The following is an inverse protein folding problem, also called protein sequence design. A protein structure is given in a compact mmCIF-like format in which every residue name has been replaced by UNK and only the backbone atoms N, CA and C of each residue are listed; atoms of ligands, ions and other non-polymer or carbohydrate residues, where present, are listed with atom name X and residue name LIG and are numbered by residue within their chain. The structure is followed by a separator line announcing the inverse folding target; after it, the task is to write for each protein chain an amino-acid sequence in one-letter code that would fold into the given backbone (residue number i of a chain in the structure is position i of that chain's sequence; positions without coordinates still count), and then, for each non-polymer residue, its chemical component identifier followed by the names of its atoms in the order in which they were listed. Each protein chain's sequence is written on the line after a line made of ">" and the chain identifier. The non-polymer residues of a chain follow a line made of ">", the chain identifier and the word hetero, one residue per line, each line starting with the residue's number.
data_IF_841427107648
#
_entry.id   IF_841427107648
#
_cell.length_a   1.000
_cell.length_b   1.000
_cell.length_c   1.000
_cell.angle_alpha   90.00
_cell.angle_beta   90.00
_cell.angle_gamma   90.00
#
_symmetry.space_group_name_H-M   'P 1'
#
loop_
_entity.id
_entity.type
_entity.pdbx_description
1 polymer ?
#
# COMPACT_ATOMS: atom_id res chain seq x y z
N UNK A 1 -5.31 -0.75 -16.98
CA UNK A 1 -5.38 -0.57 -15.00
C UNK A 1 -6.03 -1.50 -14.65
N UNK A 2 -5.44 -2.16 -13.43
CA UNK A 2 -6.40 -3.29 -12.87
C UNK A 2 -7.36 -2.49 -11.31
N UNK A 3 -8.34 -2.78 -11.29
CA UNK A 3 -8.91 -2.25 -10.33
C UNK A 3 -8.32 -2.16 -8.63
N UNK A 4 -7.81 -2.95 -8.48
CA UNK A 4 -6.74 -3.52 -7.20
C UNK A 4 -5.86 -2.16 -6.97
N UNK A 5 -4.92 -2.02 -8.29
CA UNK A 5 -4.42 -0.72 -8.13
C UNK A 5 -4.95 0.76 -7.97
N UNK A 6 -6.41 0.96 -8.21
CA UNK A 6 -7.20 1.89 -7.84
C UNK A 6 -7.73 2.12 -6.34
N UNK A 7 -7.82 0.92 -6.06
CA UNK A 7 -8.09 0.53 -4.52
C UNK A 7 -7.01 0.70 -3.60
N UNK A 8 -5.46 0.45 -3.82
CA UNK A 8 -4.59 0.81 -3.03
C UNK A 8 -4.71 2.16 -3.01
N UNK A 9 -4.98 2.70 -4.11
CA UNK A 9 -4.73 4.64 -4.77
C UNK A 9 -5.64 4.93 -3.29
N UNK A 10 -6.44 4.55 -3.46
CA UNK A 10 -8.28 5.23 -2.53
C UNK A 10 -7.98 4.88 -1.04
N UNK A 11 -7.06 3.75 -0.76
CA UNK A 11 -6.66 3.25 0.45
C UNK A 11 -5.73 4.51 1.21
N UNK A 12 -4.83 4.84 -0.07
CA UNK A 12 -3.52 5.61 0.16
C UNK A 12 -4.13 7.48 0.39
N UNK A 13 -5.57 7.70 -0.40
CA UNK A 13 -6.07 8.59 -0.34
C UNK A 13 -6.58 9.00 1.28
N UNK A 14 -7.58 8.06 1.86
CA UNK A 14 -7.40 7.77 3.17
C UNK A 14 -6.60 8.00 4.40
N UNK A 15 -5.67 7.59 4.10
CA UNK A 15 -4.29 7.53 5.13
C UNK A 15 -4.20 9.07 5.17
N UNK A 16 -4.38 10.19 4.73
CA UNK A 16 -4.27 11.64 4.28
C UNK A 16 -5.74 12.28 4.95
N UNK A 17 -6.55 11.53 4.56
CA UNK A 17 -7.66 12.24 5.17
C UNK A 17 -7.72 12.16 6.83
N UNK A 18 -6.98 11.33 7.31
CA UNK A 18 -6.62 11.22 8.88
C UNK A 18 -6.29 12.53 9.45
N UNK A 19 -5.47 13.17 9.23
CA UNK A 19 -4.82 14.31 9.74
C UNK A 19 -5.85 15.75 9.45
N UNK A 20 -6.29 15.54 8.33
CA UNK A 20 -6.93 16.45 8.31
C UNK A 20 -8.28 16.55 8.74
N UNK A 21 -8.61 15.42 9.26
CA UNK A 21 -9.60 15.34 10.25
C UNK A 21 -9.35 15.18 11.66
N UNK A 22 -7.99 15.42 12.22
CA UNK A 22 -7.66 15.55 13.43
C UNK A 22 -7.59 17.34 13.73
N UNK A 23 -7.29 17.77 12.66
CA UNK A 23 -7.47 19.08 13.01
C UNK A 23 -9.04 19.98 12.52
N UNK A 24 -9.79 19.00 12.31
CA UNK A 24 -11.33 19.27 12.15
C UNK A 24 -11.81 18.87 13.44
N UNK A 25 -11.50 18.10 13.84
CA UNK A 25 -12.10 17.71 15.47
C UNK A 25 -11.60 18.15 16.08
N UNK A 26 -10.95 18.96 16.34
CA UNK A 26 -10.10 19.86 17.71
C UNK A 26 -11.15 21.36 17.75
N UNK A 27 -11.78 21.52 16.64
CA UNK A 27 -13.40 22.55 16.68
C UNK A 27 -14.11 22.21 17.79
N UNK A 28 -14.07 21.19 18.02
CA UNK A 28 -15.54 20.79 18.80
C UNK A 28 -15.85 20.13 20.40
N UNK A 29 -15.05 20.54 21.25
CA UNK A 29 -14.78 20.83 22.78
C UNK A 29 -14.28 21.47 23.57
N UNK A 30 -15.97 22.22 23.99
CA UNK A 30 -15.59 23.42 25.01
C UNK A 30 -15.01 22.53 26.18
N UNK A 31 -14.16 22.84 26.96
CA UNK A 31 -14.13 23.21 28.58
C UNK A 31 -12.88 22.51 29.08
N UNK A 32 -11.94 23.40 29.69
CA UNK A 32 -11.16 23.17 30.40
C UNK A 32 -9.52 22.88 30.02
N UNK A 33 -8.86 24.27 30.11
CA UNK A 33 -7.47 24.46 29.87
C UNK A 33 -7.64 25.18 28.74
N UNK A 34 -8.06 26.19 28.46
CA UNK A 34 -8.45 27.31 27.51
C UNK A 34 -7.13 27.56 26.63
N UNK A 35 -5.86 28.16 27.59
CA UNK A 35 -4.76 28.09 27.03
C UNK A 35 -3.92 27.50 26.12
N UNK A 36 -3.67 26.54 26.69
CA UNK A 36 -2.82 25.32 26.29
C UNK A 36 -3.46 24.76 25.04
N UNK A 37 -4.80 24.51 25.16
CA UNK A 37 -5.13 24.24 23.53
C UNK A 37 -5.23 24.97 22.15
N UNK A 38 -5.67 26.26 22.93
CA UNK A 38 -5.40 27.11 21.63
C UNK A 38 -4.24 27.25 21.30
N UNK A 39 -3.16 26.87 22.00
CA UNK A 39 -1.74 27.20 21.33
C UNK A 39 -1.08 26.33 20.88
N UNK A 40 -1.74 25.17 21.22
CA UNK A 40 -1.74 23.47 20.12
C UNK A 40 -2.40 23.83 18.51
N UNK A 41 -3.58 24.47 18.59
CA UNK A 41 -4.10 24.60 17.72
C UNK A 41 -4.05 25.59 16.71
N UNK A 42 -3.36 26.73 17.69
CA UNK A 42 -2.42 27.93 16.71
C UNK A 42 -1.36 27.02 15.29
N UNK A 43 0.27 26.45 16.68
CA UNK A 43 0.43 25.74 15.84
C UNK A 43 0.08 24.70 14.76
N UNK A 44 -1.00 23.80 15.04
CA UNK A 44 -1.28 23.04 13.62
C UNK A 44 -2.07 24.00 12.49
N UNK A 45 -2.60 24.97 12.79
CA UNK A 45 -3.15 26.34 11.69
C UNK A 45 -1.59 26.60 10.83
N UNK A 46 -0.61 26.97 11.53
CA UNK A 46 0.50 27.42 10.83
C UNK A 46 1.17 26.01 10.11
N UNK A 47 1.43 24.56 10.25
CA UNK A 47 1.73 23.65 9.67
C UNK A 47 0.79 23.25 8.89
N UNK A 48 -0.38 23.50 8.34
CA UNK A 48 -1.58 22.95 7.70
C UNK A 48 -1.46 23.33 5.89
N UNK A 49 -1.20 24.20 5.86
CA UNK A 49 -0.78 24.57 4.26
C UNK A 49 0.53 23.63 3.75
N UNK A 50 1.25 23.50 4.61
CA UNK A 50 2.59 22.83 4.24
C UNK A 50 1.73 21.64 3.96
N UNK A 51 1.58 20.91 5.34
CA UNK A 51 1.16 19.48 5.43
C UNK A 51 0.23 18.95 3.74
N UNK A 52 -0.55 19.98 3.56
CA UNK A 52 -1.92 19.77 2.23
C UNK A 52 -0.97 19.80 1.18
N UNK A 53 0.29 20.70 0.75
CA UNK A 53 1.57 20.79 0.06
C UNK A 53 1.90 19.29 -0.28
N UNK A 54 2.32 18.42 0.92
CA UNK A 54 3.10 17.36 1.30
C UNK A 54 2.14 16.19 0.68
N UNK A 55 0.76 16.58 1.22
CA UNK A 55 0.00 15.34 0.88
C UNK A 55 -0.39 15.80 -0.58
N UNK A 56 -0.73 16.28 -1.21
CA UNK A 56 -1.08 16.50 -2.63
C UNK A 56 -0.05 16.15 -3.49
N UNK A 57 1.42 16.12 -3.21
CA UNK A 57 2.44 16.03 -3.49
C UNK A 57 2.50 14.35 -3.40
N UNK A 58 2.50 13.76 -2.38
CA UNK A 58 2.22 12.00 -2.22
C UNK A 58 1.50 11.33 -3.18
N UNK A 59 0.49 12.22 -3.32
CA UNK A 59 -0.62 12.13 -3.97
C UNK A 59 -0.22 12.14 -5.88
N UNK A 60 -0.08 12.76 -6.13
CA UNK A 60 0.84 13.52 -7.56
C UNK A 60 1.72 11.73 -7.83
N UNK A 61 2.58 11.95 -6.87
CA UNK A 61 3.65 10.91 -7.03
C UNK A 61 2.87 9.57 -7.21
N UNK A 62 2.10 8.91 -6.57
CA UNK A 62 1.81 7.52 -6.26
C UNK A 62 0.93 6.99 -7.50
N UNK A 63 -0.30 8.54 -8.50
CA UNK A 63 -0.52 8.01 -9.24
C UNK A 63 0.74 8.39 -11.06
N UNK A 64 1.83 8.99 -10.52
CA UNK A 64 3.06 8.97 -11.54
C UNK A 64 3.40 7.57 -11.38
N UNK A 65 3.86 7.09 -10.22
CA UNK A 65 4.75 5.85 -10.26
C UNK A 65 3.35 4.23 -10.75
N UNK A 66 2.59 4.76 -10.44
CA UNK A 66 1.12 3.37 -10.89
C UNK A 66 1.11 3.97 -11.97
N UNK A 67 1.24 4.86 -13.28
CA UNK A 67 1.05 5.11 -14.70
C UNK A 67 1.82 5.09 -15.33
N UNK A 68 3.33 5.38 -14.87
CA UNK A 68 4.75 5.07 -15.06
C UNK A 68 4.86 3.41 -15.18
N UNK A 69 4.47 2.78 -14.24
CA UNK A 69 4.92 1.50 -13.34
C UNK A 69 6.14 1.68 -12.92
N UNK A 70 6.89 2.83 -12.63
CA UNK A 70 8.41 2.95 -12.43
C UNK A 70 8.05 3.42 -10.92
N UNK A 71 8.80 2.75 -9.97
CA UNK A 71 8.67 3.32 -8.52
C UNK A 71 9.90 4.50 -8.13
N UNK A 72 10.78 4.53 -9.01
CA UNK A 72 12.02 5.69 -8.37
C UNK A 72 10.61 7.35 -8.27
N UNK A 73 11.39 7.80 -7.50
CA UNK A 73 10.92 8.78 -6.90
C UNK A 73 11.08 9.84 -7.78
N UNK A 74 10.47 10.86 -7.75
CA UNK A 74 10.52 12.63 -9.13
C UNK A 74 11.64 13.02 -8.44
N UNK A 75 11.94 13.87 -9.12
CA UNK A 75 12.72 14.77 -8.73
C UNK A 75 11.94 15.98 -7.33
N UNK A 76 10.62 16.07 -7.64
CA UNK A 76 10.11 16.74 -6.22
C UNK A 76 9.83 16.01 -4.96
N UNK A 77 9.81 14.39 -5.38
CA UNK A 77 10.23 13.53 -4.31
C UNK A 77 11.38 13.69 -3.26
N UNK A 78 12.48 13.21 -4.45
CA UNK A 78 13.74 12.78 -3.90
C UNK A 78 14.41 14.53 -3.62
N UNK A 79 13.97 15.68 -3.43
CA UNK A 79 13.97 16.76 -2.66
C UNK A 79 13.26 16.69 -1.30
N UNK A 80 11.84 16.31 -1.21
CA UNK A 80 11.76 16.27 0.33
C UNK A 80 12.07 15.00 1.28
N UNK A 81 12.67 14.21 0.61
CA UNK A 81 13.50 12.60 0.76
C UNK A 81 14.98 13.38 1.66
N UNK A 82 15.72 14.23 0.78
CA UNK A 82 17.02 15.50 0.70
C UNK A 82 16.76 15.97 1.83
N UNK A 83 15.38 16.59 2.19
CA UNK A 83 15.35 18.03 3.47
C UNK A 83 14.94 17.37 4.45
N UNK A 84 14.52 15.82 4.80
CA UNK A 84 14.20 15.14 5.67
C UNK A 84 15.46 14.66 5.99
N UNK A 85 16.19 13.94 5.23
CA UNK A 85 17.78 13.42 5.86
C UNK A 85 18.62 14.52 6.42
N UNK A 86 18.08 15.55 5.98
CA UNK A 86 19.29 17.02 6.11
C UNK A 86 19.00 17.73 7.37
N UNK A 87 17.23 17.35 7.62
CA UNK A 87 16.96 18.44 8.97
C UNK A 87 17.51 18.02 10.76
N UNK A 88 17.78 17.01 10.37
CA UNK A 88 18.14 16.52 11.96
C UNK A 88 17.19 17.26 13.00
N UNK A 89 16.03 17.29 12.64
CA UNK A 89 14.42 17.80 14.12
C UNK A 89 14.25 16.41 14.10
N UNK A 90 14.79 16.14 15.56
CA UNK A 90 13.62 14.90 16.41
C UNK A 90 12.11 15.33 17.08
N UNK A 91 11.26 14.43 16.62
CA UNK A 91 9.89 14.95 16.88
C UNK A 91 9.57 14.98 18.53
N UNK A 92 10.84 14.80 18.87
CA UNK A 92 10.79 15.03 21.11
C UNK A 92 11.15 16.10 21.44
N UNK A 93 12.04 16.77 20.02
CA UNK A 93 12.57 18.33 21.11
C UNK A 93 11.82 19.33 20.75
N UNK A 94 11.71 19.57 22.21
CA UNK A 94 10.67 20.67 22.85
C UNK A 94 10.68 22.23 22.50
N UNK A 95 12.27 22.24 22.30
CA UNK A 95 12.99 23.71 22.04
C UNK A 95 12.64 24.12 20.38
N UNK A 96 11.76 22.99 19.45
CA UNK A 96 11.62 23.28 18.25
C UNK A 96 10.10 23.51 18.32
N UNK A 97 10.18 24.54 17.70
CA UNK A 97 8.06 24.94 17.51
C UNK A 97 7.39 23.84 17.17
N UNK A 98 6.35 23.52 17.52
CA UNK A 98 5.57 22.49 17.17
C UNK A 98 5.00 22.28 15.55
N UNK A 99 4.92 23.48 15.15
CA UNK A 99 4.53 23.28 13.86
C UNK A 99 5.41 22.70 12.84
N UNK A 100 7.04 22.95 13.02
CA UNK A 100 8.27 22.47 12.51
C UNK A 100 8.36 21.44 12.75
N UNK A 101 7.81 20.65 14.21
CA UNK A 101 7.63 19.18 14.27
C UNK A 101 6.56 18.35 13.25
N UNK A 102 5.46 18.97 13.55
CA UNK A 102 4.08 18.48 12.49
C UNK A 102 4.52 18.50 11.30
N UNK A 103 5.24 19.38 10.62
CA UNK A 103 5.94 19.38 9.39
C UNK A 103 6.99 18.48 9.15
N UNK A 104 7.49 18.13 10.16
CA UNK A 104 8.88 16.68 10.01
C UNK A 104 8.08 15.52 9.96
N UNK A 105 7.22 15.45 11.13
CA UNK A 105 6.38 14.35 11.38
C UNK A 105 5.98 14.07 9.66
N UNK A 106 5.18 14.85 9.04
CA UNK A 106 4.34 14.67 7.89
C UNK A 106 4.87 14.07 6.55
N UNK A 107 6.33 14.55 6.55
CA UNK A 107 7.45 14.27 5.60
C UNK A 107 8.13 13.23 5.95
N UNK A 108 8.50 12.56 7.47
CA UNK A 108 8.77 11.41 7.37
C UNK A 108 7.38 10.38 6.99
N UNK A 109 6.51 10.41 7.08
CA UNK A 109 5.10 9.80 7.13
C UNK A 109 4.82 9.67 5.52
N UNK A 110 5.01 10.63 4.80
CA UNK A 110 5.06 10.60 3.28
C UNK A 110 6.18 9.90 2.57
N UNK A 111 7.33 9.83 3.22
CA UNK A 111 8.50 9.24 2.94
C UNK A 111 8.33 7.46 2.85
N UNK A 112 7.86 7.48 3.97
CA UNK A 112 7.02 5.99 4.95
C UNK A 112 6.26 5.21 3.31
N UNK A 113 5.14 6.37 3.09
CA UNK A 113 3.86 6.09 2.70
C UNK A 113 4.54 5.70 0.99
N UNK A 114 5.33 6.19 0.73
CA UNK A 114 6.11 6.46 -0.73
C UNK A 114 6.76 4.79 -1.14
N UNK A 115 7.30 4.70 -0.25
CA UNK A 115 8.79 3.48 -0.02
C UNK A 115 7.30 2.19 0.10
N UNK A 116 6.50 2.21 0.99
CA UNK A 116 5.38 1.55 0.96
C UNK A 116 4.76 0.92 -0.48
N UNK A 117 4.29 2.19 -1.24
CA UNK A 117 3.80 1.96 -2.10
C UNK A 117 4.68 1.68 -3.85
N UNK A 118 5.91 1.78 -3.42
CA UNK A 118 7.09 1.56 -4.45
C UNK A 118 6.98 0.07 -4.02
N UNK A 119 7.22 -0.44 -2.93
CA UNK A 119 7.55 -1.74 -2.69
C UNK A 119 6.34 -2.99 -3.44
N UNK A 120 5.42 -2.12 -3.78
CA UNK A 120 3.98 -2.75 -3.97
C UNK A 120 3.69 -2.57 -5.59
N UNK A 121 4.49 -1.45 -5.92
CA UNK A 121 4.27 -1.61 -7.59
C UNK A 121 5.77 -2.30 -8.20
N UNK A 122 5.95 -3.27 -8.04
CA UNK A 122 6.36 -4.59 -8.73
C UNK A 122 6.85 -4.39 -10.17
N UNK A 123 8.15 -4.53 -10.62
CA UNK A 123 7.72 -4.90 -11.79
C UNK A 123 8.37 -6.37 -12.00
N UNK A 124 7.40 -7.01 -12.26
CA UNK A 124 7.28 -8.62 -12.60
C UNK A 124 6.83 -8.23 -14.22
N UNK A 125 7.62 -8.82 -14.85
CA UNK A 125 7.36 -9.40 -16.01
C UNK A 125 5.75 -9.57 -16.59
N UNK A 126 4.83 -8.83 -16.82
CA UNK A 126 3.18 -9.29 -17.04
C UNK A 126 2.86 -9.59 -18.89
N UNK A 127 3.41 -10.32 -19.28
CA UNK A 127 2.74 -10.76 -19.68
C UNK A 127 1.51 -11.35 -20.03
N UNK A 128 0.48 -11.28 -20.78
CA UNK A 128 -0.54 -11.48 -20.48
C UNK A 128 -0.33 -13.20 -20.57
N UNK A 129 -1.30 -14.00 -19.41
CA UNK A 129 -1.18 -15.16 -19.51
C UNK A 129 -2.40 -15.92 -20.35
N UNK A 130 -2.03 -16.46 -21.14
CA UNK A 130 -2.51 -17.15 -22.23
C UNK A 130 -2.53 -18.26 -21.94
N UNK A 131 -3.88 -19.49 -21.36
CA UNK A 131 -3.75 -20.82 -20.98
C UNK A 131 -2.90 -21.87 -22.03
N UNK A 132 -3.26 -21.25 -23.29
CA UNK A 132 -2.04 -22.28 -24.12
C UNK A 132 -0.78 -21.97 -23.43
N UNK A 133 -0.25 -21.00 -22.81
CA UNK A 133 1.13 -21.28 -22.36
C UNK A 133 1.10 -22.75 -21.44
N UNK A 134 0.40 -22.91 -20.40
CA UNK A 134 0.51 -23.97 -19.52
C UNK A 134 0.93 -24.93 -20.81
N UNK A 135 0.45 -25.57 -21.56
CA UNK A 135 1.20 -26.81 -22.50
C UNK A 135 2.98 -26.23 -23.18
N UNK A 136 3.41 -25.70 -22.59
CA UNK A 136 4.81 -25.06 -22.97
C UNK A 136 5.74 -25.59 -21.28
N UNK A 137 6.83 -26.25 -21.69
CA UNK A 137 7.51 -26.27 -20.59
C UNK A 137 8.40 -24.55 -19.89
N UNK A 138 8.94 -24.02 -20.96
CA UNK A 138 9.57 -22.85 -21.18
C UNK A 138 8.49 -22.00 -20.46
N UNK A 139 7.06 -21.95 -21.16
CA UNK A 139 6.31 -20.84 -20.56
C UNK A 139 5.93 -21.10 -19.16
N UNK A 140 5.37 -22.19 -18.75
CA UNK A 140 5.66 -22.64 -17.36
C UNK A 140 6.34 -22.03 -16.54
N UNK A 141 7.85 -22.17 -16.99
CA UNK A 141 8.90 -22.09 -15.75
C UNK A 141 8.86 -20.64 -15.87
N UNK A 142 8.78 -19.57 -17.28
CA UNK A 142 8.26 -17.86 -17.17
C UNK A 142 6.99 -17.64 -16.16
N UNK A 143 6.15 -18.48 -16.42
CA UNK A 143 4.85 -17.96 -15.26
C UNK A 143 5.28 -18.36 -13.66
N UNK A 144 5.89 -19.29 -13.54
CA UNK A 144 6.48 -19.89 -11.65
C UNK A 144 7.36 -18.46 -11.57
N UNK A 145 8.07 -18.12 -12.85
CA UNK A 145 9.10 -17.32 -11.83
C UNK A 145 7.91 -15.61 -12.10
N UNK A 146 7.31 -15.09 -12.87
CA UNK A 146 6.32 -13.86 -12.48
C UNK A 146 5.51 -14.55 -11.16
N UNK A 147 5.09 -15.48 -11.18
CA UNK A 147 4.19 -15.63 -9.32
C UNK A 147 5.20 -15.69 -8.30
N UNK A 148 6.32 -16.24 -8.50
CA UNK A 148 7.14 -15.90 -7.22
C UNK A 148 7.76 -14.19 -7.30
N UNK A 149 7.47 -13.89 -8.06
CA UNK A 149 7.98 -11.74 -8.19
C UNK A 149 7.01 -11.03 -7.71
N UNK A 150 5.61 -11.73 -7.67
CA UNK A 150 4.33 -10.88 -7.02
C UNK A 150 3.97 -11.59 -5.51
N UNK A 151 4.26 -12.48 -5.44
CA UNK A 151 4.37 -13.00 -3.96
C UNK A 151 5.47 -12.19 -3.26
N UNK A 152 6.81 -12.31 -3.85
CA UNK A 152 7.61 -11.97 -3.02
C UNK A 152 7.55 -10.02 -2.56
N UNK A 153 6.32 -9.54 -3.95
CA UNK A 153 6.31 -8.10 -3.49
C UNK A 153 5.23 -7.83 -2.66
N UNK A 154 3.82 -8.90 -2.79
CA UNK A 154 2.76 -8.80 -1.25
C UNK A 154 3.64 -8.84 -0.38
N UNK A 155 4.83 -10.08 0.16
CA UNK A 155 5.33 -9.99 1.80
C UNK A 155 6.07 -8.75 1.83
N UNK A 156 6.66 -8.43 0.69
CA UNK A 156 7.83 -7.26 1.14
C UNK A 156 6.73 -5.78 1.56
N UNK A 157 5.38 -5.37 1.12
CA UNK A 157 4.18 -4.69 0.92
C UNK A 157 3.89 -4.81 2.20
N UNK A 158 3.22 -6.29 3.01
CA UNK A 158 2.83 -6.39 4.30
C UNK A 158 3.72 -5.72 5.00
N UNK A 159 4.97 -6.29 5.28
CA UNK A 159 5.74 -6.01 6.46
C UNK A 159 6.28 -4.72 6.38
N UNK A 160 6.48 -3.99 5.15
CA UNK A 160 6.55 -2.48 5.10
C UNK A 160 5.12 -1.39 5.54
N UNK A 161 3.90 -2.15 5.26
CA UNK A 161 2.84 -1.65 5.78
C UNK A 161 2.47 -1.51 7.35
N UNK A 162 2.77 -2.57 7.59
CA UNK A 162 3.47 -3.14 9.75
C UNK A 162 3.96 -1.98 10.07
N UNK A 163 5.70 -1.83 9.23
CA UNK A 163 6.19 -0.27 9.75
C UNK A 163 6.15 0.81 9.76
N UNK A 164 4.96 1.02 8.61
CA UNK A 164 5.01 2.13 8.65
C UNK A 164 3.62 2.78 9.63
N UNK A 165 2.54 1.87 10.03
CA UNK A 165 1.69 1.61 11.35
C UNK A 165 2.52 1.97 12.48
N UNK A 166 3.35 0.78 13.06
CA UNK A 166 4.21 1.19 14.03
C UNK A 166 5.00 2.68 13.98
N UNK A 167 5.78 3.01 12.93
CA UNK A 167 6.04 4.32 12.81
C UNK A 167 4.91 5.41 13.01
N UNK A 168 3.85 6.00 12.36
CA UNK A 168 3.18 6.13 12.38
C UNK A 168 2.47 6.47 14.28
N UNK A 169 2.17 5.62 14.74
CA UNK A 169 1.86 5.78 16.15
C UNK A 169 2.70 6.52 17.48
N UNK A 170 4.41 5.67 17.16
CA UNK A 170 5.76 6.04 17.58
C UNK A 170 5.87 7.53 17.07
N UNK A 171 5.63 8.30 16.10
CA UNK A 171 5.99 9.59 15.74
C UNK A 171 4.76 10.66 16.33
N UNK A 172 3.23 9.64 16.72
CA UNK A 172 2.52 10.71 17.54
C UNK A 172 3.07 11.23 19.30
N UNK A 173 3.50 9.83 19.51
CA UNK A 173 3.85 9.72 21.01
C UNK A 173 5.19 10.73 21.18
N UNK A 174 6.54 10.76 19.92
CA UNK A 174 7.53 11.85 20.00
C UNK A 174 7.07 12.94 20.00
N UNK A 175 6.09 13.33 20.03
CA UNK A 175 5.55 14.87 19.19
C UNK A 175 5.45 15.44 20.77
N UNK A 176 5.04 14.62 22.07
CA UNK A 176 4.82 15.51 23.60
C UNK A 176 3.88 15.92 22.93
N UNK A 177 2.55 16.08 22.48
CA UNK A 177 1.34 16.84 23.24
C UNK A 177 0.94 16.56 24.10
N UNK A 178 -0.19 17.69 24.63
CA UNK A 178 -0.54 17.50 25.77
C UNK A 178 -1.59 16.19 25.61
N UNK A 179 -1.94 15.90 26.63
CA UNK A 179 -2.03 14.07 26.89
C UNK A 179 -3.96 14.01 25.64
N UNK A 180 -4.79 15.47 26.15
CA UNK A 180 -5.58 15.28 25.17
C UNK A 180 -5.78 14.96 24.03
N UNK A 181 -4.55 16.02 23.41
CA UNK A 181 -4.68 15.93 21.82
C UNK A 181 -3.53 14.77 21.47
N UNK A 182 -2.59 14.28 22.33
CA UNK A 182 -2.24 12.82 22.35
C UNK A 182 -2.95 11.66 21.25
N UNK A 183 -3.82 11.37 22.86
CA UNK A 183 -5.56 10.78 23.29
C UNK A 183 -6.08 10.71 21.64
N UNK A 184 -6.33 12.41 21.34
CA UNK A 184 -7.31 12.31 19.82
C UNK A 184 -6.49 11.75 18.57
N UNK A 185 -5.19 11.95 18.88
CA UNK A 185 -4.20 11.88 17.16
C UNK A 185 -3.91 10.79 17.31
N UNK A 186 -3.82 9.36 18.52
CA UNK A 186 -3.80 8.48 17.82
C UNK A 186 -4.91 7.76 18.05
N UNK A 187 -6.06 8.21 18.38
CA UNK A 187 -7.54 7.48 18.15
C UNK A 187 -7.55 7.51 16.55
N UNK A 188 -7.24 8.64 15.85
CA UNK A 188 -7.22 9.19 14.77
C UNK A 188 -6.84 8.10 13.97
N UNK A 189 -5.26 8.39 14.20
CA UNK A 189 -4.68 7.30 13.54
C UNK A 189 -4.83 5.61 13.24
N UNK A 190 -5.27 5.16 14.68
CA UNK A 190 -5.83 4.04 14.52
C UNK A 190 -6.86 3.61 13.69
N UNK A 191 -7.66 4.42 13.98
CA UNK A 191 -9.18 4.38 12.95
C UNK A 191 -9.30 4.45 11.57
N UNK A 192 -7.63 5.20 11.42
CA UNK A 192 -8.02 5.35 9.94
C UNK A 192 -7.00 4.23 9.42
N UNK A 193 -6.05 3.59 10.62
CA UNK A 193 -5.71 2.15 9.55
C UNK A 193 -6.54 1.12 9.96
N UNK A 194 -7.42 0.78 11.05
CA UNK A 194 -7.71 -0.14 11.05
C UNK A 194 -9.20 -0.18 9.58
N UNK A 195 -9.66 0.66 9.10
CA UNK A 195 -10.61 0.87 7.81
C UNK A 195 -9.45 0.36 6.73
N UNK A 196 -8.29 0.87 7.05
CA UNK A 196 -7.57 0.29 5.86
C UNK A 196 -6.98 -0.62 5.44
N UNK A 197 -6.63 -1.22 6.84
CA UNK A 197 -6.43 -3.17 7.24
C UNK A 197 -7.26 -3.80 6.22
N UNK A 198 -8.56 -3.77 6.90
CA UNK A 198 -9.39 -4.47 6.41
C UNK A 198 -9.61 -4.51 4.53
N UNK A 199 -9.43 -3.77 3.62
CA UNK A 199 -9.33 -3.35 2.52
C UNK A 199 -8.12 -3.96 1.85
N UNK A 200 -6.91 -2.97 2.31
CA UNK A 200 -5.43 -3.64 1.90
C UNK A 200 -5.28 -5.27 2.22
N UNK A 201 -6.06 -5.74 3.64
CA UNK A 201 -5.88 -7.43 3.61
C UNK A 201 -7.11 -8.22 2.62
N UNK A 202 -7.44 -7.91 2.58
CA UNK A 202 -8.58 -8.00 1.32
C UNK A 202 -7.79 -7.99 -0.09
N UNK A 203 -7.37 -7.02 -0.34
CA UNK A 203 -6.79 -7.23 -1.71
C UNK A 203 -5.70 -7.60 -1.81
N UNK A 204 -4.74 -8.09 -0.69
CA UNK A 204 -3.36 -8.86 -0.63
C UNK A 204 -4.17 -10.28 -0.67
N UNK A 205 -5.08 -10.88 0.38
CA UNK A 205 -5.50 -12.08 0.13
C UNK A 205 -6.31 -12.31 -1.06
N UNK A 206 -6.57 -11.55 -2.16
CA UNK A 206 -7.37 -11.87 -3.34
C UNK A 206 -5.85 -12.23 -4.16
N UNK A 207 -5.08 -11.52 -4.25
CA UNK A 207 -3.79 -11.15 -4.71
C UNK A 207 -3.09 -12.58 -5.29
N UNK A 208 -2.97 -12.83 -3.57
CA UNK A 208 -1.79 -14.10 -2.98
C UNK A 208 -3.19 -15.76 -3.50
N UNK A 209 -4.54 -15.73 -3.61
CA UNK A 209 -5.59 -16.37 -4.04
C UNK A 209 -4.71 -16.75 -5.68
N UNK A 210 -4.93 -15.64 -6.38
CA UNK A 210 -4.65 -15.88 -7.86
C UNK A 210 -3.57 -16.22 -8.20
N UNK A 211 -2.41 -15.91 -7.48
CA UNK A 211 -0.69 -16.27 -7.49
C UNK A 211 -0.94 -18.03 -7.23
N UNK A 212 -1.31 -18.33 -6.13
CA UNK A 212 -1.68 -19.88 -5.92
C UNK A 212 -2.56 -20.33 -6.67
N UNK A 213 -3.19 -20.31 -7.03
CA UNK A 213 -4.15 -21.04 -8.20
C UNK A 213 -3.11 -20.96 -9.49
N UNK A 214 -2.67 -20.13 -9.49
CA UNK A 214 -1.76 -19.58 -10.88
C UNK A 214 -0.51 -21.02 -10.62
N UNK A 215 0.03 -21.36 -9.68
CA UNK A 215 0.79 -21.94 -9.28
C UNK A 215 0.45 -23.39 -8.93
N UNK A 216 -0.59 -23.51 -8.70
CA UNK A 216 -1.28 -24.87 -8.25
C UNK A 216 -1.82 -25.60 -10.20
N UNK A 217 -1.90 -24.64 -10.71
CA UNK A 217 -2.18 -24.82 -12.29
C UNK A 217 -0.74 -24.94 -13.27
N UNK A 218 -0.04 -24.56 -12.78
CA UNK A 218 1.78 -24.84 -13.50
C UNK A 218 2.03 -26.29 -12.97
N UNK A 219 1.58 -26.42 -11.74
CA UNK A 219 2.32 -28.10 -11.29
C UNK A 219 1.41 -29.58 -12.00
N UNK A 220 0.20 -28.81 -11.56
CA UNK A 220 -0.53 -30.00 -12.52
C UNK A 220 -0.39 -30.13 -13.75
N UNK A 221 -0.12 -29.29 -14.62
CA UNK A 221 0.48 -29.33 -16.10
C UNK A 221 1.78 -29.74 -16.02
N UNK A 222 2.44 -29.78 -15.10
CA UNK A 222 4.35 -29.80 -15.37
C UNK A 222 4.24 -32.01 -15.02
N UNK A 223 3.13 -32.57 -14.83
CA UNK A 223 2.78 -33.76 -14.32
C UNK A 223 1.68 -34.56 -15.67
N UNK A 224 0.70 -33.79 -15.86
CA UNK A 224 -0.28 -34.22 -16.31
C UNK A 224 -0.34 -33.57 -18.02
N UNK A 225 0.27 -34.51 -19.09
CA UNK A 225 0.26 -34.22 -19.95
C UNK A 225 -0.63 -33.54 -20.96
N UNK A 226 -1.15 -32.94 -21.87
CA UNK A 226 -2.19 -31.92 -22.41
C UNK A 226 -1.66 -31.86 -23.50
N UNK A 227 -2.56 -31.64 -24.34
CA UNK A 227 -2.31 -30.96 -25.88
C UNK A 227 -3.40 -29.66 -26.48
N UNK A 228 -3.46 -29.55 -26.98
CA UNK A 228 -4.14 -28.74 -27.57
C UNK A 228 -5.45 -28.83 -29.11
N UNK A 229 -6.57 -29.01 -28.60
CA UNK A 229 -7.49 -29.03 -30.03
C UNK A 229 -8.58 -28.32 -30.11
N UNK A 230 -8.75 -27.90 -31.21
CA UNK A 230 -9.87 -27.06 -31.20
C UNK A 230 -9.82 -26.04 -30.69
N UNK A 231 -8.80 -25.00 -30.22
CA UNK A 231 -8.75 -24.03 -29.46
C UNK A 231 -8.83 -24.25 -27.82
N UNK A 232 -9.25 -25.82 -27.34
CA UNK A 232 -9.51 -26.34 -26.25
C UNK A 232 -7.94 -26.94 -25.73
N UNK A 233 -7.99 -26.96 -24.12
CA UNK A 233 -7.25 -27.76 -23.78
C UNK A 233 -7.49 -29.32 -23.33
N UNK A 234 -7.05 -30.41 -24.11
CA UNK A 234 -7.72 -31.35 -23.62
C UNK A 234 -6.31 -32.09 -22.82
N UNK A 235 -6.73 -33.16 -22.06
CA UNK A 235 -5.80 -34.30 -21.28
C UNK A 235 -5.26 -35.37 -21.81
N UNK A 236 -4.12 -35.66 -22.15
CA UNK A 236 -3.63 -37.22 -22.73
C UNK A 236 -4.70 -38.37 -21.84
N UNK A 237 -4.78 -38.03 -20.87
CA UNK A 237 -5.68 -39.20 -19.76
C UNK A 237 -7.14 -37.98 -19.44
N UNK A 238 -8.31 -39.33 -20.01
CA UNK A 238 -9.46 -38.62 -19.42
C UNK A 238 -9.44 -38.58 -18.05
N UNK A 239 -9.63 -39.45 -16.99
CA UNK A 239 -9.40 -39.59 -15.78
C UNK A 239 -8.96 -38.08 -14.91
N UNK A 240 -7.72 -37.51 -16.08
CA UNK A 240 -7.26 -35.65 -15.40
C UNK A 240 -7.95 -35.16 -15.52
N UNK A 241 -9.27 -34.76 -16.97
CA UNK A 241 -9.47 -33.37 -17.52
C UNK A 241 -10.88 -33.03 -16.12
N UNK A 242 -11.39 -33.60 -14.80
CA UNK A 242 -11.99 -33.06 -14.45
C UNK A 242 -11.14 -32.05 -13.07
N UNK A 243 -10.01 -32.91 -12.92
CA UNK A 243 -8.85 -31.83 -12.24
C UNK A 243 -8.30 -30.69 -12.86
N UNK A 244 -8.36 -31.14 -13.91
CA UNK A 244 -7.88 -29.40 -15.06
C UNK A 244 -8.86 -28.86 -15.17
N UNK A 245 -10.09 -29.16 -15.57
CA UNK A 245 -11.15 -27.91 -15.22
C UNK A 245 -11.19 -27.54 -14.02
N UNK A 246 -11.74 -27.93 -13.06
CA UNK A 246 -11.69 -27.57 -11.32
C UNK A 246 -11.28 -26.23 -11.10
N UNK A 247 -9.41 -27.05 -11.43
CA UNK A 247 -8.33 -25.81 -11.43
C UNK A 247 -8.29 -25.07 -12.23
N UNK A 248 -9.18 -24.70 -13.52
CA UNK A 248 -9.25 -23.71 -14.69
C UNK A 248 -9.92 -22.56 -13.93
N UNK A 249 -11.40 -23.22 -13.48
CA UNK A 249 -12.25 -22.66 -13.15
C UNK A 249 -12.06 -21.79 -12.02
N UNK A 250 -11.15 -22.50 -11.16
CA UNK A 250 -10.46 -21.53 -9.64
C UNK A 250 -9.85 -20.47 -10.21
N UNK A 251 -9.15 -20.70 -10.94
CA UNK A 251 -7.95 -19.96 -11.76
C UNK A 251 -8.93 -18.64 -12.10
N UNK A 252 -9.84 -18.62 -12.79
CA UNK A 252 -10.93 -17.91 -13.53
C UNK A 252 -11.59 -17.09 -12.54
N UNK A 253 -12.12 -17.61 -11.24
CA UNK A 253 -12.22 -17.31 -10.29
C UNK A 253 -11.90 -16.01 -9.73
N UNK A 254 -10.94 -16.77 -9.34
CA UNK A 254 -9.57 -15.56 -8.66
C UNK A 254 -8.86 -14.58 -9.71
N UNK A 255 -8.99 -14.74 -10.64
CA UNK A 255 -8.89 -13.65 -11.75
C UNK A 255 -9.95 -12.44 -11.94
N UNK A 256 -11.02 -12.72 -11.93
CA UNK A 256 -12.49 -12.11 -11.84
C UNK A 256 -12.34 -11.10 -10.98
N UNK A 257 -11.56 -11.35 -9.60
CA UNK A 257 -12.00 -10.38 -8.21
C UNK A 257 -10.42 -9.46 -8.21
N UNK A 258 -9.39 -9.78 -9.20
CA UNK A 258 -8.00 -9.00 -9.31
C UNK A 258 -8.84 -7.64 -10.44
#
# INVERSE_FOLDING_TARGET
>A
MSRALLCTLLCLLAIQAGLAGAIAAARGSNSGSATSDQSVQHEFDIARPEIIRLNRLLNAELLRALASSDPAPSLAMQQVIEESANSHIALSDTSVPLHVRLIERQRLEMIAGFKWAAATIGHCDEKAFNPADLLEVQSRLRINAVSRCHQRYLDRGELQLHELKVANEASVVELKLPPAFQKRMLAQARQSTERQDAEIASTYAHRRAFWRATDDLVEFFDTHPAHLAANQIVMDHDADSGAAQDLLSQFVETAKQQ
#
